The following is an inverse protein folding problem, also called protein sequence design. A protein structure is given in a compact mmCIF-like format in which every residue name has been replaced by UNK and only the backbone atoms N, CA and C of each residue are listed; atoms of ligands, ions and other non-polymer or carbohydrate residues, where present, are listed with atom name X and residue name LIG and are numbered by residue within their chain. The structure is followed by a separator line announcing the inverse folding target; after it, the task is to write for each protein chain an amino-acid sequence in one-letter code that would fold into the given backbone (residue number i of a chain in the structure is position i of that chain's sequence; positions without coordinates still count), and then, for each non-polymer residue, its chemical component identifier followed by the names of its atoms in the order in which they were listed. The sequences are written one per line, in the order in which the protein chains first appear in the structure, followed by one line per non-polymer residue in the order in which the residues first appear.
data_IF_910319567918
#
_entry.id   IF_910319567918
#
_cell.length_a   1.000
_cell.length_b   1.000
_cell.length_c   1.000
_cell.angle_alpha   90.00
_cell.angle_beta   90.00
_cell.angle_gamma   90.00
#
_symmetry.space_group_name_H-M   'P 1'
#
loop_
_entity.id
_entity.type
_entity.pdbx_description
1 polymer ?
#
# COMPACT_ATOMS: atom_id res chain seq x y z
N UNK A 1 -13.29 20.57 -2.55
CA UNK A 1 -13.53 19.33 -2.87
C UNK A 1 -12.32 18.53 -3.57
N UNK A 2 -11.32 18.05 -2.87
CA UNK A 2 -10.11 17.64 -2.78
C UNK A 2 -10.37 16.14 -2.57
N UNK A 3 -11.16 15.13 -3.36
CA UNK A 3 -10.86 13.96 -3.89
C UNK A 3 -9.54 13.75 -4.17
N UNK A 4 -8.51 13.95 -3.82
CA UNK A 4 -7.46 12.83 -4.49
C UNK A 4 -7.21 11.55 -4.07
N UNK A 5 -7.85 10.89 -4.64
CA UNK A 5 -8.02 9.99 -5.03
C UNK A 5 -6.44 9.26 -5.52
N UNK A 6 -5.87 8.40 -4.61
CA UNK A 6 -4.72 7.73 -4.91
C UNK A 6 -5.10 6.30 -4.23
N UNK A 7 -5.25 5.54 -5.57
CA UNK A 7 -5.68 3.96 -5.55
C UNK A 7 -4.00 3.17 -4.70
N UNK A 8 -4.58 2.24 -4.02
CA UNK A 8 -3.61 1.77 -3.33
C UNK A 8 -2.34 1.30 -4.18
N UNK A 9 -3.08 1.05 -5.53
CA UNK A 9 -1.76 0.38 -6.39
C UNK A 9 -0.40 1.26 -6.83
N UNK A 10 -1.44 2.56 -7.05
CA UNK A 10 0.22 3.71 -7.46
C UNK A 10 1.02 3.63 -6.02
N UNK A 11 0.45 3.89 -5.10
CA UNK A 11 1.32 3.82 -3.72
C UNK A 11 2.27 2.55 -3.96
N UNK A 12 1.60 1.82 -3.77
CA UNK A 12 2.61 0.10 -4.08
C UNK A 12 3.65 0.18 -4.89
N UNK A 13 3.03 0.76 -6.57
CA UNK A 13 4.47 1.62 -7.24
C UNK A 13 4.99 1.86 -6.81
N UNK A 14 4.70 3.11 -6.36
CA UNK A 14 5.84 4.02 -5.63
C UNK A 14 6.61 3.35 -4.48
N UNK A 15 6.10 2.78 -3.61
CA UNK A 15 6.70 1.34 -2.54
C UNK A 15 8.01 0.74 -3.36
N UNK A 16 7.51 0.42 -4.11
CA UNK A 16 8.89 -0.63 -5.20
C UNK A 16 9.81 0.55 -5.60
N UNK A 17 9.24 1.52 -6.29
CA UNK A 17 10.23 2.19 -7.00
C UNK A 17 11.51 2.61 -6.13
N UNK A 18 10.79 2.98 -4.89
CA UNK A 18 11.63 3.65 -3.28
C UNK A 18 13.00 2.57 -3.36
N UNK A 19 12.49 1.15 -2.87
CA UNK A 19 13.29 0.26 -2.54
C UNK A 19 14.16 -0.13 -3.85
N UNK A 20 13.77 0.39 -4.82
CA UNK A 20 14.72 -0.01 -6.26
C UNK A 20 15.81 1.00 -6.47
N UNK A 21 15.39 2.08 -6.47
CA UNK A 21 16.63 3.22 -5.94
C UNK A 21 17.15 3.30 -4.17
N UNK A 22 17.07 2.47 -3.38
CA UNK A 22 17.30 2.36 -2.34
C UNK A 22 16.89 3.89 -1.05
N UNK A 23 16.32 4.26 -1.68
CA UNK A 23 15.27 4.74 -0.77
C UNK A 23 14.72 4.33 0.32
N UNK A 24 14.92 3.07 0.85
CA UNK A 24 14.57 2.30 2.03
C UNK A 24 13.65 3.42 2.55
N UNK A 25 13.92 4.03 3.79
CA UNK A 25 13.61 5.02 4.54
C UNK A 25 11.59 5.51 4.28
N UNK A 26 11.99 5.96 2.89
CA UNK A 26 10.71 6.85 2.29
C UNK A 26 9.78 5.00 1.86
N UNK A 27 10.30 4.49 1.40
CA UNK A 27 9.60 3.29 1.34
C UNK A 27 8.96 2.75 2.76
N UNK A 28 9.56 2.51 3.26
CA UNK A 28 9.22 2.31 5.06
C UNK A 28 8.17 2.99 5.36
N UNK A 29 8.05 4.19 4.96
CA UNK A 29 6.90 5.16 5.60
C UNK A 29 5.85 5.00 4.69
N UNK A 30 5.91 5.08 3.51
CA UNK A 30 4.98 4.64 2.87
C UNK A 30 3.95 3.29 2.85
N UNK A 31 4.89 2.03 3.11
CA UNK A 31 4.23 1.19 3.63
C UNK A 31 3.34 0.91 4.61
N UNK A 32 3.93 1.93 5.88
CA UNK A 32 3.38 1.86 7.29
C UNK A 32 2.42 2.41 7.10
N UNK A 33 1.86 3.58 6.39
CA UNK A 33 0.92 4.58 6.27
C UNK A 33 -0.08 4.01 5.64
N UNK A 34 0.46 2.98 4.46
CA UNK A 34 -0.58 1.97 3.88
C UNK A 34 -1.87 1.03 4.85
N UNK A 35 -1.10 0.10 5.44
CA UNK A 35 -0.77 -0.92 6.48
C UNK A 35 -1.80 0.15 7.79
N UNK A 36 -1.76 1.64 8.33
CA UNK A 36 -2.41 2.12 9.13
C UNK A 36 -3.65 2.13 8.74
N UNK A 37 -4.24 2.30 7.55
CA UNK A 37 -5.21 3.32 6.59
C UNK A 37 -6.09 1.88 6.59
N UNK A 38 -5.17 1.00 6.19
CA UNK A 38 -6.08 -0.26 6.02
C UNK A 38 -6.66 -1.25 6.83
N UNK A 39 -6.13 -1.06 8.10
CA UNK A 39 -6.32 -1.27 9.40
C UNK A 39 -7.24 -0.83 10.09
N UNK A 40 -7.40 0.48 9.74
CA UNK A 40 -8.23 1.67 10.64
C UNK A 40 -9.64 1.69 9.63
N UNK A 41 -9.74 1.75 8.30
CA UNK A 41 -11.09 1.59 7.37
C UNK A 41 -11.87 0.17 6.80
N UNK A 42 -10.50 -0.56 7.03
CA UNK A 42 -10.62 -1.63 6.53
C UNK A 42 -10.06 -1.86 4.63
N UNK A 43 -10.45 -3.24 3.69
CA UNK A 43 -9.88 -2.77 2.38
C UNK A 43 -11.17 -2.09 1.71
N UNK A 44 -10.72 -0.91 1.39
CA UNK A 44 -11.84 0.04 0.49
C UNK A 44 -11.49 0.19 -0.62
N UNK A 45 -11.96 1.14 -1.95
CA UNK A 45 -11.38 1.15 -3.09
C UNK A 45 -10.72 2.39 -3.12
N UNK A 46 -10.97 3.54 -2.76
CA UNK A 46 -10.09 4.95 -1.73
C UNK A 46 -10.08 5.01 -0.99
N UNK A 47 -9.09 5.94 -0.68
CA UNK A 47 -8.80 6.59 0.59
C UNK A 47 -8.28 8.43 -0.05
N UNK A 48 -8.83 9.11 1.22
CA UNK A 48 -8.59 10.54 1.44
C UNK A 48 -7.03 10.56 1.58
N UNK A 49 -6.68 11.36 1.33
CA UNK A 49 -5.20 11.60 1.71
C UNK A 49 -4.67 12.34 3.20
N UNK A 50 -5.14 13.44 3.04
CA UNK A 50 -5.14 14.06 4.38
C UNK A 50 -6.11 13.70 5.54
N UNK A 51 -7.23 12.95 5.57
CA UNK A 51 -7.98 12.36 6.82
C UNK A 51 -7.97 10.91 6.59
N UNK A 52 -7.39 10.29 5.83
CA UNK A 52 -6.90 8.98 5.54
C UNK A 52 -8.46 8.28 5.76
N UNK A 53 -9.61 8.69 5.16
CA UNK A 53 -11.18 7.88 5.45
C UNK A 53 -11.10 7.26 3.92
N UNK A 54 -11.65 6.16 4.22
CA UNK A 54 -11.66 4.94 3.05
C UNK A 54 -13.49 5.26 2.40
N UNK A 55 -13.16 5.77 1.24
CA UNK A 55 -14.66 5.64 0.39
C UNK A 55 -14.57 4.60 -0.54
N UNK A 56 -16.24 4.42 -1.18
CA UNK A 56 -16.02 3.71 -2.22
C UNK A 56 -16.60 1.99 -1.64
N UNK A 57 -16.32 0.99 -2.68
CA UNK A 57 -16.34 -0.05 -2.31
C UNK A 57 -15.77 -0.50 -0.80
N UNK A 58 -16.20 -1.58 -0.19
CA UNK A 58 -15.92 -2.67 0.85
C UNK A 58 -15.11 -3.83 0.11
N UNK A 59 -14.33 -4.26 1.37
CA UNK A 59 -13.19 -5.66 0.72
C UNK A 59 -13.29 -5.86 -0.20
N UNK A 60 -12.17 -4.56 -1.04
CA UNK A 60 -12.16 -4.40 -2.83
C UNK A 60 -10.39 -5.17 -2.75
N UNK A 61 -10.77 -6.03 -3.52
CA UNK A 61 -9.84 -7.37 -3.35
C UNK A 61 -8.41 -6.88 -3.44
N UNK A 62 -7.93 -5.93 -4.53
CA UNK A 62 -6.54 -5.20 -5.07
C UNK A 62 -6.01 -5.08 -3.87
N UNK A 63 -7.13 -4.27 -2.70
CA UNK A 63 -6.57 -3.10 -1.90
C UNK A 63 -6.04 -4.53 -0.60
N UNK A 64 -6.80 -5.55 -0.18
CA UNK A 64 -6.26 -6.53 0.53
C UNK A 64 -5.14 -7.56 -0.01
N UNK A 65 -5.32 -7.58 -1.24
CA UNK A 65 -3.67 -8.19 -2.01
C UNK A 65 -2.73 -7.44 -1.84
N UNK A 66 -2.46 -6.46 -2.25
CA UNK A 66 -1.54 -5.56 -2.17
C UNK A 66 -1.10 -5.13 -0.91
N UNK A 67 -2.06 -4.87 0.30
CA UNK A 67 -1.40 -4.97 1.89
C UNK A 67 -1.15 -5.60 2.50
N UNK A 68 -1.84 -6.92 2.01
CA UNK A 68 -1.06 -8.43 2.39
C UNK A 68 0.29 -8.65 2.06
N UNK A 69 0.33 -8.20 1.02
CA UNK A 69 2.20 -8.29 0.68
C UNK A 69 3.06 -6.82 1.17
N UNK A 70 2.81 -5.82 0.96
CA UNK A 70 3.15 -4.91 1.83
C UNK A 70 3.36 -5.86 3.43
N UNK A 71 2.02 -5.82 3.88
CA UNK A 71 2.43 -6.80 5.61
C UNK A 71 3.59 -8.28 5.65
N UNK A 72 3.88 -8.87 4.62
CA UNK A 72 4.09 -9.93 4.45
C UNK A 72 6.02 -9.64 4.49
N UNK A 73 6.04 -8.37 4.22
CA UNK A 73 7.29 -7.47 4.03
C UNK A 73 7.39 -6.73 5.26
N UNK A 74 6.90 -6.42 6.18
CA UNK A 74 7.51 -5.55 6.93
C UNK A 74 7.87 -6.76 8.08
N UNK A 75 6.82 -7.96 8.12
CA UNK A 75 7.53 -9.01 8.61
C UNK A 75 9.04 -9.38 8.73
N UNK A 76 9.58 -8.94 7.31
CA UNK A 76 11.02 -9.59 7.12
C UNK A 76 11.04 -11.04 5.86
N UNK A 77 9.70 -11.02 5.81
CA UNK A 77 9.20 -12.15 4.59
C UNK A 77 9.55 -11.90 3.15
N UNK A 78 10.04 -12.48 2.20
CA UNK A 78 9.94 -12.70 1.06
C UNK A 78 8.38 -12.97 0.05
N UNK A 79 8.75 -12.22 -0.80
CA UNK A 79 6.69 -12.62 -1.50
C UNK A 79 6.91 -12.98 -2.08
N UNK A 80 5.79 -14.02 -2.86
CA UNK A 80 5.50 -14.44 -4.32
C UNK A 80 5.92 -13.59 -5.31
N UNK A 81 5.59 -12.00 -5.56
CA UNK A 81 6.40 -11.42 -5.93
C UNK A 81 7.51 -10.78 -5.99
N UNK A 82 8.62 -11.28 -5.28
CA UNK A 82 9.69 -10.87 -5.56
C UNK A 82 10.49 -11.76 -6.31
N UNK A 83 9.98 -13.19 -6.27
CA UNK A 83 9.96 -13.59 -7.42
C UNK A 83 9.69 -13.50 -8.64
N UNK A 84 8.12 -12.79 -8.77
CA UNK A 84 8.15 -12.28 -10.10
C UNK A 84 8.98 -11.18 -10.84
N UNK A 85 8.95 -10.20 -9.79
CA UNK A 85 9.53 -9.04 -10.16
C UNK A 85 11.16 -8.64 -9.82
N UNK A 86 11.55 -9.82 -9.78
CA UNK A 86 13.09 -10.08 -9.72
C UNK A 86 13.96 -9.30 -8.12
N UNK A 87 13.17 -9.30 -7.11
CA UNK A 87 13.58 -8.81 -5.91
C UNK A 87 14.51 -9.71 -4.72
#
# INVERSE_FOLDING_TARGET
MAWTILSKNINWMIYYGLLQNGYDREAEIIRDEIIKMVTKEGARKYYNLFTGEGSGGKNFSWTAALTLDLFYRQSGKKTPLDKILGL
#
